data_IF_532105724321
#
_entry.id   IF_532105724321
#
_cell.length_a   1.000
_cell.length_b   1.000
_cell.length_c   1.000
_cell.angle_alpha   90.00
_cell.angle_beta   90.00
_cell.angle_gamma   90.00
#
_symmetry.space_group_name_H-M   'P 1'
#
loop_
_entity.id
_entity.type
_entity.pdbx_description
1 polymer ?
#
# COMPACT_ATOMS: atom_id res chain seq x y z
N UNK A 1 -1.44 -22.34 -6.88
CA UNK A 1 -1.81 -21.15 -6.37
C UNK A 1 -2.51 -20.20 -7.25
N UNK A 2 -3.35 -19.25 -6.73
CA UNK A 2 -4.36 -18.49 -7.77
C UNK A 2 -3.40 -18.06 -8.68
N UNK A 3 -2.59 -17.23 -8.41
CA UNK A 3 -1.33 -16.54 -9.05
C UNK A 3 -0.83 -17.59 -10.65
N UNK A 4 -0.66 -18.40 -10.00
CA UNK A 4 0.09 -19.47 -11.00
C UNK A 4 -1.21 -19.95 -12.40
N UNK A 5 -2.85 -19.71 -11.62
CA UNK A 5 -4.12 -20.03 -12.58
C UNK A 5 -4.28 -19.04 -12.95
N UNK A 6 -3.91 -17.47 -13.12
CA UNK A 6 -4.30 -16.41 -13.51
C UNK A 6 -4.07 -16.35 -15.24
N UNK A 7 -5.51 -16.04 -15.98
CA UNK A 7 -4.79 -16.32 -17.47
C UNK A 7 -5.19 -14.60 -17.89
N UNK A 8 -5.42 -14.41 -19.08
CA UNK A 8 -4.61 -12.95 -20.07
C UNK A 8 -5.78 -12.12 -19.83
N UNK A 9 -6.93 -12.65 -19.41
CA UNK A 9 -8.24 -12.02 -19.40
C UNK A 9 -8.82 -12.35 -17.51
N UNK A 10 -7.72 -12.48 -16.84
CA UNK A 10 -7.88 -12.38 -15.27
C UNK A 10 -6.69 -11.50 -14.82
N UNK A 11 -6.66 -11.19 -13.76
CA UNK A 11 -5.53 -10.46 -12.86
C UNK A 11 -6.18 -11.34 -11.57
N UNK A 12 -4.56 -11.37 -10.25
CA UNK A 12 -4.83 -11.34 -9.16
C UNK A 12 -3.98 -10.21 -8.48
N UNK A 13 -4.75 -10.07 -7.51
CA UNK A 13 -4.49 -9.18 -6.42
C UNK A 13 -4.52 -9.13 -5.21
N UNK A 14 -3.48 -9.20 -4.62
CA UNK A 14 -2.51 -9.10 -3.27
C UNK A 14 -2.53 -7.80 -2.71
N UNK A 15 -2.83 -7.32 -1.59
CA UNK A 15 -2.65 -6.28 -0.68
C UNK A 15 -2.84 -5.93 0.30
N UNK A 16 -1.67 -5.20 1.05
CA UNK A 16 -1.58 -5.13 2.79
C UNK A 16 -1.37 -3.61 2.70
N UNK A 17 -1.66 -3.13 4.24
CA UNK A 17 -0.93 -2.26 4.83
C UNK A 17 0.28 -2.22 5.38
N UNK A 18 1.10 -1.63 5.31
CA UNK A 18 2.19 -1.12 6.24
C UNK A 18 1.72 0.09 6.76
N UNK A 19 1.55 0.71 8.21
CA UNK A 19 1.62 1.62 8.45
C UNK A 19 3.74 1.74 9.44
N UNK A 20 4.18 2.45 9.33
CA UNK A 20 4.74 2.82 10.36
C UNK A 20 6.16 3.86 9.46
N UNK A 21 6.50 4.17 8.36
CA UNK A 21 7.17 5.12 7.82
C UNK A 21 7.52 5.97 8.47
N UNK A 22 8.42 6.93 8.59
CA UNK A 22 8.23 8.30 9.53
C UNK A 22 9.26 8.74 8.87
N UNK A 23 9.25 9.96 8.12
CA UNK A 23 9.35 10.79 7.47
C UNK A 23 9.84 12.12 8.85
N UNK A 24 10.70 13.02 8.25
CA UNK A 24 11.26 14.08 8.90
C UNK A 24 12.87 13.67 9.61
N UNK A 25 12.98 13.03 8.98
CA UNK A 25 14.52 12.55 9.11
C UNK A 25 15.74 13.59 8.22
N UNK A 26 16.82 13.35 8.84
CA UNK A 26 17.74 13.67 8.23
C UNK A 26 19.35 13.08 8.83
N UNK A 27 20.20 13.11 7.35
CA UNK A 27 21.50 12.36 7.62
C UNK A 27 22.01 12.64 9.22
N UNK A 28 21.08 14.00 9.69
CA UNK A 28 21.99 14.36 11.32
C UNK A 28 20.58 14.31 12.33
N UNK A 29 20.76 13.41 13.21
CA UNK A 29 19.40 13.77 14.16
C UNK A 29 20.19 13.72 15.67
N UNK A 30 19.43 14.54 15.68
CA UNK A 30 19.74 15.07 17.60
C UNK A 30 18.36 14.29 18.36
N UNK A 31 18.73 13.91 19.56
CA UNK A 31 17.67 12.56 20.35
C UNK A 31 16.60 13.15 20.43
N UNK A 32 15.79 14.61 20.23
CA UNK A 32 15.13 14.74 19.94
C UNK A 32 14.20 14.73 18.52
N UNK A 33 14.85 14.89 17.96
CA UNK A 33 13.87 15.04 16.25
C UNK A 33 13.59 13.35 15.92
N UNK A 34 14.13 12.30 16.55
CA UNK A 34 13.51 10.57 16.25
C UNK A 34 12.06 10.74 16.47
N UNK A 35 11.83 11.60 18.01
CA UNK A 35 10.71 11.54 18.60
C UNK A 35 9.29 12.16 17.91
N UNK A 36 10.37 13.16 16.95
CA UNK A 36 8.90 14.43 16.43
C UNK A 36 8.79 13.77 14.58
N UNK A 37 9.42 12.45 14.25
CA UNK A 37 9.44 12.19 12.28
C UNK A 37 7.33 11.64 12.63
N UNK A 38 7.28 12.09 11.42
CA UNK A 38 5.62 12.10 11.01
C UNK A 38 6.00 11.17 10.42
N UNK A 39 4.61 10.41 10.78
CA UNK A 39 4.15 8.57 10.54
C UNK A 39 3.37 8.56 8.68
N UNK A 40 3.95 7.91 8.24
CA UNK A 40 3.06 7.66 7.03
C UNK A 40 2.93 6.51 6.41
N UNK A 41 1.65 5.84 6.46
CA UNK A 41 1.25 4.97 6.23
C UNK A 41 0.81 4.53 4.40
N UNK A 42 1.07 3.59 4.34
CA UNK A 42 1.31 2.80 2.92
C UNK A 42 0.16 1.70 2.72
N UNK A 43 -0.65 2.02 1.59
CA UNK A 43 -1.63 0.73 0.88
C UNK A 43 -0.84 0.16 -0.47
N UNK A 44 -0.42 -1.08 -0.29
CA UNK A 44 -0.05 -1.58 -1.53
C UNK A 44 -1.02 -2.74 -1.97
N UNK A 45 -0.93 -2.69 -3.56
CA UNK A 45 -0.96 -3.66 -4.52
C UNK A 45 -0.26 -4.01 -5.42
N UNK A 46 -0.20 -5.48 -5.29
CA UNK A 46 0.53 -6.07 -6.23
C UNK A 46 -0.20 -6.90 -7.03
N UNK A 47 -0.77 -6.79 -8.56
CA UNK A 47 -1.25 -7.24 -9.45
C UNK A 47 -0.36 -8.00 -10.13
N UNK A 48 -0.80 -9.26 -10.31
CA UNK A 48 -0.44 -9.86 -11.23
C UNK A 48 -1.16 -10.87 -12.62
N UNK A 49 -0.69 -10.47 -13.57
CA UNK A 49 -1.06 -10.48 -14.54
C UNK A 49 -0.82 -11.50 -15.38
N UNK A 50 -1.48 -11.67 -16.93
CA UNK A 50 -0.39 -12.50 -17.86
C UNK A 50 -0.70 -11.67 -19.11
N UNK A 51 0.47 -11.38 -19.69
CA UNK A 51 0.37 -10.69 -21.44
C UNK A 51 -0.24 -12.02 -22.36
N UNK A 52 -0.35 -11.68 -23.94
CA UNK A 52 -0.54 -12.49 -24.73
C UNK A 52 -0.08 -12.92 -25.06
N UNK A 53 1.12 -13.79 -24.59
CA UNK A 53 2.54 -14.67 -24.43
C UNK A 53 2.58 -15.23 -23.26
N UNK A 54 1.58 -15.10 -22.43
CA UNK A 54 1.78 -16.46 -21.45
C UNK A 54 2.69 -15.61 -20.29
N UNK A 55 3.48 -14.85 -20.49
CA UNK A 55 3.91 -14.18 -19.29
C UNK A 55 4.06 -14.10 -18.29
N UNK A 56 4.57 -13.86 -17.07
CA UNK A 56 3.52 -13.47 -15.68
C UNK A 56 4.24 -12.28 -15.28
N UNK A 57 3.67 -11.44 -15.07
CA UNK A 57 4.05 -9.93 -14.47
C UNK A 57 3.85 -9.34 -13.73
N UNK A 58 4.40 -8.85 -12.73
CA UNK A 58 3.87 -8.19 -11.15
C UNK A 58 4.46 -6.81 -11.51
N UNK A 59 2.92 -6.04 -11.08
CA UNK A 59 3.12 -4.60 -11.23
C UNK A 59 2.50 -4.14 -9.79
N UNK A 60 3.46 -2.91 -8.87
CA UNK A 60 3.10 -2.76 -7.50
C UNK A 60 2.86 -1.68 -7.79
N UNK A 61 1.37 -1.04 -6.82
CA UNK A 61 0.62 0.44 -7.11
C UNK A 61 1.01 0.11 -5.14
N UNK A 62 1.69 1.16 -4.96
CA UNK A 62 2.09 1.90 -3.61
C UNK A 62 1.29 3.26 -3.25
N UNK A 63 0.19 3.32 -2.13
CA UNK A 63 -0.53 4.48 -1.62
C UNK A 63 0.18 5.53 -0.71
N UNK A 64 0.73 5.97 -0.89
CA UNK A 64 1.19 7.11 0.74
C UNK A 64 0.52 7.89 1.09
N UNK A 65 0.38 7.71 2.39
CA UNK A 65 -0.82 8.61 3.28
C UNK A 65 -0.40 9.27 4.78
N UNK A 66 -0.77 10.74 4.20
CA UNK A 66 -0.83 11.07 6.12
C UNK A 66 -2.22 10.44 7.35
N UNK A 67 -3.34 9.62 6.23
CA UNK A 67 -4.12 9.17 7.13
C UNK A 67 -3.44 7.94 7.41
N UNK A 68 -3.54 7.37 9.11
CA UNK A 68 -2.97 6.14 9.21
C UNK A 68 -4.20 5.56 10.12
N UNK A 69 -5.40 5.79 9.94
CA UNK A 69 -6.38 4.76 10.11
C UNK A 69 -7.09 3.90 8.63
N UNK A 70 -6.55 2.70 8.73
CA UNK A 70 -6.98 1.60 7.80
C UNK A 70 -8.53 1.47 8.03
N UNK A 71 -8.83 2.42 7.59
CA UNK A 71 -10.18 2.08 6.96
C UNK A 71 -10.89 1.71 5.72
N UNK A 72 -11.98 1.43 4.88
CA UNK A 72 -12.73 0.53 4.25
C UNK A 72 -12.88 1.98 3.35
N UNK A 73 -12.32 2.77 3.96
CA UNK A 73 -12.70 3.95 2.56
C UNK A 73 -11.46 4.23 1.47
N UNK A 74 -10.33 4.06 2.58
CA UNK A 74 -9.10 4.43 2.33
C UNK A 74 -8.91 3.35 1.14
N UNK A 75 -9.14 2.25 1.66
CA UNK A 75 -9.17 0.89 0.51
C UNK A 75 -9.92 0.46 -0.95
N UNK A 76 -11.24 1.52 -0.41
CA UNK A 76 -11.66 1.83 -1.76
C UNK A 76 -11.98 2.62 -2.70
N UNK A 77 -11.65 3.71 -2.12
CA UNK A 77 -10.91 4.91 -3.07
C UNK A 77 -9.57 4.74 -4.36
N UNK A 78 -8.48 3.37 -3.12
CA UNK A 78 -7.43 3.27 -4.47
C UNK A 78 -7.87 2.13 -4.83
N UNK A 79 -8.72 1.03 -4.49
CA UNK A 79 -9.07 0.25 -5.53
C UNK A 79 -9.66 0.97 -6.73
N UNK A 80 -10.60 1.80 -6.51
CA UNK A 80 -11.49 2.52 -8.11
C UNK A 80 -10.40 3.30 -9.04
N UNK A 81 -9.44 4.12 -7.76
CA UNK A 81 -8.20 4.49 -8.23
C UNK A 81 -7.18 3.53 -9.58
N UNK A 82 -6.99 1.88 -8.56
CA UNK A 82 -6.72 0.62 -9.33
C UNK A 82 -7.31 0.56 -10.55
N UNK A 83 -8.72 0.28 -10.40
CA UNK A 83 -9.47 -0.71 -11.89
C UNK A 83 -9.73 0.66 -12.80
N UNK A 84 -9.72 2.02 -12.48
CA UNK A 84 -9.44 2.66 -13.44
C UNK A 84 -8.41 2.92 -14.72
N UNK A 85 -7.53 2.26 -13.79
CA UNK A 85 -5.89 2.25 -14.71
C UNK A 85 -5.73 0.69 -14.94
N UNK A 86 -6.59 0.01 -14.70
CA UNK A 86 -6.51 -1.62 -15.26
C UNK A 86 -7.66 -1.65 -16.27
N UNK A 87 -7.97 -1.36 -17.46
CA UNK A 87 -9.20 -1.36 -17.93
C UNK A 87 -8.72 -2.21 -19.08
N UNK A 88 -9.15 -3.51 -19.02
CA UNK A 88 -8.86 -4.60 -19.80
C UNK A 88 -9.15 -6.00 -19.07
N UNK A 89 -8.98 -6.51 -17.60
CA UNK A 89 -9.48 -7.64 -16.96
C UNK A 89 -10.99 -7.75 -16.50
N UNK A 90 -10.93 -8.44 -16.96
CA UNK A 90 -12.66 -9.34 -17.23
C UNK A 90 -13.02 -9.76 -15.29
N UNK A 91 -11.80 -10.08 -14.99
CA UNK A 91 -11.92 -10.99 -13.33
C UNK A 91 -10.94 -10.54 -13.01
N UNK A 92 -11.14 -9.94 -11.35
CA UNK A 92 -10.45 -9.34 -10.74
C UNK A 92 -10.24 -10.92 -9.37
N UNK A 93 -9.14 -10.97 -8.54
CA UNK A 93 -9.52 -12.26 -7.61
C UNK A 93 -8.28 -11.99 -6.93
N UNK A 94 -8.97 -10.79 -5.26
CA UNK A 94 -8.07 -10.72 -3.92
C UNK A 94 -7.82 -12.05 -3.31
N UNK A 95 -6.43 -12.23 -3.09
CA UNK A 95 -5.97 -12.76 -2.50
C UNK A 95 -5.37 -12.83 -1.23
N UNK A 96 -6.00 -13.27 0.12
CA UNK A 96 -5.01 -13.28 1.39
C UNK A 96 -3.74 -13.75 1.44
N UNK A 97 -3.84 -14.85 0.46
CA UNK A 97 -2.35 -15.99 1.00
C UNK A 97 -1.12 -14.91 -0.49
N UNK A 98 0.18 -15.30 -0.19
CA UNK A 98 1.14 -14.23 -0.84
C UNK A 98 1.48 -13.12 -0.47
N UNK A 99 0.60 -13.19 0.90
CA UNK A 99 1.59 -11.46 1.67
C UNK A 99 3.33 -11.54 1.78
N UNK A 100 3.64 -12.86 1.41
CA UNK A 100 5.48 -12.66 1.52
C UNK A 100 6.21 -11.65 0.42
N UNK A 101 4.97 -11.68 -0.81
CA UNK A 101 5.36 -11.09 -2.14
C UNK A 101 5.43 -9.14 -1.51
N UNK A 102 4.19 -9.49 -1.05
CA UNK A 102 3.66 -7.89 -0.54
C UNK A 102 4.98 -7.54 0.67
N UNK A 103 5.32 -8.07 1.37
CA UNK A 103 6.16 -7.88 3.08
C UNK A 103 7.74 -7.97 2.13
N UNK A 104 8.14 -8.81 1.71
CA UNK A 104 9.53 -8.49 0.46
C UNK A 104 9.66 -7.31 0.09
N UNK A 105 8.29 -7.15 -0.60
CA UNK A 105 8.51 -5.46 -1.13
C UNK A 105 8.77 -4.38 -0.28
N UNK A 106 7.90 -4.46 1.14
CA UNK A 106 7.96 -3.79 2.37
C UNK A 106 9.32 -3.43 2.59
N UNK A 107 10.07 -4.65 2.73
CA UNK A 107 11.59 -5.02 2.99
C UNK A 107 12.48 -4.00 1.82
N UNK A 108 12.10 -3.79 1.00
CA UNK A 108 13.17 -3.32 0.06
C UNK A 108 12.81 -1.53 0.48
N UNK A 109 11.48 -1.21 0.31
CA UNK A 109 10.86 0.11 0.49
C UNK A 109 11.60 0.48 1.81
N UNK A 110 11.79 0.12 2.97
CA UNK A 110 12.30 -0.23 4.01
C UNK A 110 13.98 0.15 3.94
N UNK A 111 14.38 -0.28 3.48
CA UNK A 111 16.02 -0.53 2.92
C UNK A 111 16.11 0.86 2.11
N UNK A 112 15.48 1.12 1.24
CA UNK A 112 15.61 2.65 0.11
C UNK A 112 15.32 3.73 1.33
N UNK A 113 14.25 3.41 2.18
CA UNK A 113 14.08 4.55 3.47
C UNK A 113 15.29 5.08 4.23
N UNK A 114 15.81 3.94 4.67
CA UNK A 114 16.90 3.73 5.68
C UNK A 114 18.48 4.68 4.68
N UNK A 115 17.94 4.00 3.49
CA UNK A 115 20.01 4.85 2.45
C UNK A 115 19.45 6.59 2.40
N UNK A 116 17.98 6.43 2.03
CA UNK A 116 17.73 7.80 1.71
C UNK A 116 17.95 8.72 2.95
N UNK A 117 17.47 8.35 3.91
CA UNK A 117 17.46 9.25 5.54
C UNK A 117 19.48 9.33 5.90
N UNK A 118 20.16 8.37 5.10
CA UNK A 118 21.21 8.61 5.61
C UNK A 118 21.87 9.32 4.77
N UNK A 119 21.45 10.12 3.25
CA UNK A 119 22.04 10.47 2.31
C UNK A 119 21.22 11.78 2.08
N UNK A 120 20.32 12.33 2.37
CA UNK A 120 19.35 13.12 1.46
C UNK A 120 18.01 13.33 3.03
N UNK A 121 17.61 14.56 3.01
CA UNK A 121 16.54 15.20 3.60
C UNK A 121 14.79 14.26 3.12
N UNK A 122 14.63 13.73 4.07
CA UNK A 122 13.07 13.10 3.66
C UNK A 122 11.83 13.45 4.66
N UNK A 123 11.22 15.13 3.92
CA UNK A 123 10.40 16.21 5.17
C UNK A 123 9.27 15.58 4.90
N UNK A 124 8.81 15.58 3.36
CA UNK A 124 7.04 15.05 3.14
C UNK A 124 7.13 14.20 2.14
N UNK A 125 5.85 13.94 2.08
CA UNK A 125 5.59 12.36 1.44
C UNK A 125 6.32 12.47 -0.08
N UNK A 126 6.18 13.72 -0.76
CA UNK A 126 6.79 13.92 -2.29
C UNK A 126 8.09 13.61 -2.06
N UNK A 127 8.93 14.49 -1.53
CA UNK A 127 10.66 13.81 -1.18
C UNK A 127 10.67 12.38 -1.08
N UNK A 128 10.04 11.55 -0.59
CA UNK A 128 10.03 9.98 -0.16
C UNK A 128 9.75 9.51 -1.80
N UNK A 129 8.26 10.18 -2.48
CA UNK A 129 8.03 8.93 -3.70
C UNK A 129 8.88 9.59 -4.40
N UNK A 130 9.83 10.82 -4.37
CA UNK A 130 10.37 11.50 -5.55
C UNK A 130 11.40 10.10 -5.36
N UNK A 131 12.09 10.24 -4.33
CA UNK A 131 13.07 9.11 -4.19
C UNK A 131 13.03 7.86 -4.13
N UNK A 132 12.18 7.28 -4.36
CA UNK A 132 11.62 5.93 -4.55
C UNK A 132 11.48 5.63 -5.92
N UNK A 133 11.11 6.36 -6.50
CA UNK A 133 11.13 6.73 -7.97
C UNK A 133 12.39 6.85 -8.64
N UNK A 134 13.29 7.02 -8.15
CA UNK A 134 14.72 7.10 -8.28
C UNK A 134 15.56 5.82 -8.32
N UNK A 135 15.43 5.53 -7.57
CA UNK A 135 15.49 3.92 -7.04
C UNK A 135 15.04 3.10 -7.86
N UNK A 136 13.84 2.95 -7.99
CA UNK A 136 13.14 1.88 -8.83
C UNK A 136 13.43 1.99 -10.50
N UNK A 137 13.58 3.21 -10.63
CA UNK A 137 14.50 3.48 -12.30
C UNK A 137 15.23 3.12 -12.42
N UNK A 138 16.43 3.16 -11.53
CA UNK A 138 17.79 2.66 -11.43
C UNK A 138 17.96 1.25 -11.53
N UNK A 139 16.77 0.56 -10.69
CA UNK A 139 16.61 -1.04 -10.18
C UNK A 139 16.06 -1.40 -11.91
N UNK A 140 14.85 -0.51 -12.48
CA UNK A 140 14.36 -1.19 -13.76
C UNK A 140 15.20 -1.40 -14.80
N UNK A 141 16.09 -0.46 -15.02
CA UNK A 141 17.27 -0.27 -16.29
C UNK A 141 18.43 -2.43 -15.90
N UNK A 142 18.13 -2.42 -14.81
CA UNK A 142 19.18 -3.43 -14.17
C UNK A 142 18.07 -4.64 -14.84
N UNK A 143 17.37 -5.09 -14.45
CA UNK A 143 16.41 -6.36 -14.40
C UNK A 143 15.50 -6.09 -14.76
N UNK A 144 14.30 -5.49 -15.04
CA UNK A 144 13.59 -5.85 -16.27
C UNK A 144 11.92 -6.35 -15.36
N UNK A 145 12.07 -6.91 -13.99
CA UNK A 145 10.86 -7.83 -13.52
C UNK A 145 9.86 -7.24 -12.85
N UNK A 146 9.70 -5.96 -12.27
CA UNK A 146 8.76 -5.20 -12.01
C UNK A 146 8.49 -4.06 -12.22
N UNK A 147 7.50 -3.74 -12.56
CA UNK A 147 6.88 -1.98 -12.72
C UNK A 147 6.18 -1.52 -11.16
N UNK A 148 7.08 -0.38 -10.51
CA UNK A 148 6.64 0.09 -9.46
C UNK A 148 5.94 1.40 -9.85
N UNK A 149 4.80 1.55 -9.05
CA UNK A 149 4.29 2.71 -9.35
C UNK A 149 3.72 3.29 -7.76
N UNK A 150 3.66 4.60 -7.52
CA UNK A 150 3.87 5.13 -6.53
C UNK A 150 2.83 6.65 -6.68
N UNK A 151 1.94 6.73 -5.33
CA UNK A 151 0.89 7.79 -5.74
C UNK A 151 0.60 8.31 -4.18
N UNK A 152 0.29 9.83 -3.91
CA UNK A 152 -0.21 10.02 -2.75
C UNK A 152 -1.97 9.73 -2.58
N UNK A 153 -2.14 9.19 -1.49
CA UNK A 153 -3.71 9.23 -1.16
C UNK A 153 -3.92 10.52 -0.15
N UNK A 154 -4.79 11.65 -0.70
CA UNK A 154 -5.23 12.08 0.21
C UNK A 154 -6.93 11.95 0.44
N UNK A 155 -7.24 12.09 1.40
CA UNK A 155 -9.03 11.62 1.76
C UNK A 155 -9.38 12.96 1.57
N UNK A 156 -10.60 13.13 0.35
CA UNK A 156 -11.16 14.29 0.11
C UNK A 156 -12.61 14.46 0.30
N UNK A 157 -13.07 13.19 0.92
CA UNK A 157 -14.45 13.38 1.32
C UNK A 157 -14.63 12.39 2.61
N UNK A 158 -15.19 13.27 3.54
CA UNK A 158 -15.82 13.13 4.59
C UNK A 158 -16.76 12.10 5.07
N UNK A 159 -16.51 10.98 6.20
CA UNK A 159 -17.02 9.66 6.44
C UNK A 159 -18.42 10.09 7.13
N UNK A 160 -18.96 10.41 6.59
CA UNK A 160 -20.42 10.38 6.82
C UNK A 160 -21.41 9.14 6.79
N UNK A 161 -21.78 8.43 6.09
CA UNK A 161 -22.15 6.91 6.23
C UNK A 161 -20.85 5.33 6.26
N UNK A 162 -21.72 4.46 6.96
CA UNK A 162 -20.93 3.03 6.91
C UNK A 162 -21.81 2.73 6.00
N UNK A 163 -21.83 1.52 4.59
CA UNK A 163 -22.57 1.14 3.94
C UNK A 163 -22.01 -0.65 4.31
N UNK A 164 -22.95 -1.38 4.76
CA UNK A 164 -23.01 -3.02 5.18
C UNK A 164 -23.31 -3.45 4.42
N UNK A 165 -22.93 -4.77 3.70
CA UNK A 165 -23.55 -5.81 3.05
C UNK A 165 -23.66 -6.63 3.75
N UNK A 166 -25.43 -7.09 4.40
CA UNK A 166 -25.17 -8.30 5.48
C UNK A 166 -26.03 -10.05 4.75
N UNK A 167 -24.98 -10.31 4.75
CA UNK A 167 -25.11 -12.29 4.48
C UNK A 167 -25.23 -12.91 5.77
N UNK A 168 -26.51 -13.30 5.62
CA UNK A 168 -26.66 -14.57 6.67
C UNK A 168 -25.46 -15.68 6.85
N UNK A 169 -25.72 -16.35 7.51
CA UNK A 169 -24.41 -17.79 7.19
C UNK A 169 -23.37 -17.16 6.46
N UNK A 170 -22.74 -15.88 6.70
CA UNK A 170 -21.72 -15.53 6.06
C UNK A 170 -20.49 -16.15 6.04
N UNK A 171 -20.15 -16.71 6.50
CA UNK A 171 -19.19 -17.53 7.43
C UNK A 171 -18.67 -19.16 7.26
N UNK A 172 -20.01 -19.34 6.41
CA UNK A 172 -20.06 -20.96 5.90
C UNK A 172 -20.10 -20.90 4.31
N UNK A 173 -19.60 -19.44 3.76
CA UNK A 173 -19.54 -19.57 2.32
C UNK A 173 -17.73 -19.11 2.28
N UNK A 174 -17.40 -19.31 0.85
CA UNK A 174 -15.86 -18.76 0.33
C UNK A 174 -15.50 -18.31 -0.42
N UNK A 175 -16.81 -18.45 -1.60
CA UNK A 175 -16.95 -17.14 -2.72
C UNK A 175 -18.19 -16.33 -2.85
N UNK A 176 -18.47 -15.94 -3.61
CA UNK A 176 -19.27 -14.76 -3.87
C UNK A 176 -18.83 -14.40 -5.45
N UNK A 177 -20.18 -14.59 -6.05
CA UNK A 177 -20.31 -13.85 -7.22
C UNK A 177 -21.12 -12.86 -7.69
N UNK A 178 -21.38 -11.88 -8.30
CA UNK A 178 -22.58 -10.87 -8.29
C UNK A 178 -22.65 -11.26 -9.63
N UNK A 179 -24.46 -11.52 -10.00
CA UNK A 179 -24.93 -11.65 -11.97
C UNK A 179 -26.08 -11.05 -11.52
N UNK A 180 -25.97 -10.58 -12.94
CA UNK A 180 -27.55 -9.74 -13.06
C UNK A 180 -28.43 -9.55 -11.79
N UNK A 181 -27.67 -8.32 -11.10
CA UNK A 181 -28.00 -7.84 -9.52
C UNK A 181 -28.55 -8.77 -8.54
N UNK A 182 -28.22 -10.08 -8.48
CA UNK A 182 -28.39 -10.96 -7.83
C UNK A 182 -26.83 -11.67 -7.02
N UNK A 183 -27.13 -11.49 -5.74
CA UNK A 183 -25.30 -12.36 -5.26
C UNK A 183 -25.61 -13.42 -5.15
N UNK A 184 -24.92 -14.52 -5.57
CA UNK A 184 -24.86 -16.03 -5.25
C UNK A 184 -23.12 -15.94 -4.48
N UNK A 185 -23.45 -17.44 -4.22
CA UNK A 185 -21.89 -17.89 -3.11
C UNK A 185 -22.12 -19.15 -3.02
N UNK A 186 -20.76 -19.77 -2.63
CA UNK A 186 -20.44 -21.51 -2.69
C UNK A 186 -19.86 -21.65 -1.60
N UNK A 187 -19.73 -22.34 -1.36
CA UNK A 187 -18.82 -22.73 -0.22
C UNK A 187 -17.98 -23.92 0.08
N UNK A 188 -17.28 -23.82 -1.10
CA UNK A 188 -16.32 -23.83 -2.19
C UNK A 188 -15.72 -22.89 -2.78
N UNK A 189 -14.25 -22.75 -2.53
CA UNK A 189 -13.05 -22.24 -3.16
C UNK A 189 -13.34 -22.33 -4.66
N UNK A 190 -14.47 -22.14 -5.88
CA UNK A 190 -14.72 -23.20 -6.99
C UNK A 190 -15.05 -21.78 -8.08
N UNK A 191 -14.49 -22.03 -8.85
CA UNK A 191 -14.84 -20.79 -10.24
C UNK A 191 -15.81 -21.67 -11.18
N UNK A 192 -16.16 -22.70 -10.51
CA UNK A 192 -17.72 -23.16 -11.77
C UNK A 192 -19.20 -23.03 -11.47
N UNK A 193 -19.61 -22.23 -11.97
CA UNK A 193 -20.34 -21.21 -11.90
C UNK A 193 -21.94 -22.73 -11.37
N UNK A 194 -21.89 -23.77 -11.32
CA UNK A 194 -23.09 -24.35 -10.83
C UNK A 194 -22.61 -24.67 -9.15
N UNK A 195 -21.77 -24.35 -8.96
CA UNK A 195 -21.48 -24.34 -7.21
C UNK A 195 -21.75 -22.99 -6.54
N UNK A 196 -22.51 -22.59 -7.35
CA UNK A 196 -23.20 -21.20 -7.17
C UNK A 196 -25.19 -21.30 -6.44
N UNK A 197 -25.40 -21.09 -5.69
CA UNK A 197 -26.21 -21.12 -5.16
C UNK A 197 -27.07 -19.17 -4.89
N UNK A 198 -28.00 -19.02 -5.01
CA UNK A 198 -28.33 -17.57 -4.92
C UNK A 198 -28.75 -17.30 -3.38
N UNK A 199 -28.30 -16.52 -2.77
CA UNK A 199 -28.11 -16.01 -1.52
C UNK A 199 -28.87 -14.57 -1.49
N UNK A 200 -29.45 -14.62 -0.09
CA UNK A 200 -30.46 -13.00 0.70
C UNK A 200 -29.26 -12.27 0.94
N UNK A 201 -29.14 -10.84 0.83
CA UNK A 201 -28.66 -10.51 1.75
C UNK A 201 -29.06 -8.48 1.82
N UNK A 202 -28.77 -8.35 3.09
CA UNK A 202 -29.53 -6.70 3.41
C UNK A 202 -28.31 -5.89 3.28
N UNK A 203 -29.03 -4.65 2.44
CA UNK A 203 -28.05 -3.10 2.54
C UNK A 203 -28.27 -2.39 3.89
N UNK A 204 -27.58 -2.33 5.24
CA UNK A 204 -27.56 -1.19 6.06
C UNK A 204 -26.95 -0.05 6.06
N UNK A 205 -27.25 1.02 6.36
CA UNK A 205 -26.54 2.15 6.36
C UNK A 205 -26.44 2.72 7.83
N UNK A 206 -25.59 3.07 8.57
CA UNK A 206 -25.23 3.41 9.90
C UNK A 206 -24.50 4.69 9.65
N UNK A 207 -24.55 5.39 10.21
CA UNK A 207 -23.53 7.17 10.93
C UNK A 207 -22.38 6.52 11.16
N UNK A 208 -21.42 7.19 10.50
CA UNK A 208 -19.65 7.03 10.96
C UNK A 208 -19.69 8.23 11.78
N UNK A 209 -19.18 7.54 13.10
CA UNK A 209 -19.23 8.60 14.06
C UNK A 209 -17.76 8.08 14.43
N UNK A 210 -16.84 7.65 14.01
CA UNK A 210 -15.37 7.38 13.93
C UNK A 210 -14.79 9.01 13.72
N UNK A 211 -13.40 9.02 14.21
CA UNK A 211 -12.64 10.10 13.67
C UNK A 211 -11.49 9.56 13.04
N UNK A 212 -10.94 10.25 11.87
CA UNK A 212 -9.82 9.60 11.09
C UNK A 212 -8.64 9.98 11.97
N UNK A 213 -7.87 9.03 11.74
CA UNK A 213 -6.48 9.32 12.43
C UNK A 213 -5.40 9.84 11.56
N UNK A 214 -5.01 11.37 11.57
CA UNK A 214 -3.89 11.62 10.63
C UNK A 214 -2.44 11.64 11.91
N UNK A 215 -1.69 11.87 10.46
CA UNK A 215 -0.30 12.09 11.26
C UNK A 215 -0.10 13.56 11.66
N UNK A 216 0.38 13.67 12.61
CA UNK A 216 0.80 14.79 13.79
C UNK A 216 1.70 15.81 12.45
N UNK A 217 1.12 16.63 11.86
CA UNK A 217 2.00 17.27 11.53
C UNK A 217 2.72 18.37 11.99
N UNK A 218 4.05 18.86 11.71
CA UNK A 218 5.25 19.34 12.66
C UNK A 218 4.66 21.09 12.40
N UNK A 219 4.55 22.09 13.45
CA UNK A 219 4.53 22.94 13.37
C UNK A 219 5.74 23.84 13.12
N UNK A 220 6.54 24.66 11.70
CA UNK A 220 7.39 24.80 11.67
C UNK A 220 8.09 25.96 13.14
N UNK A 221 8.53 25.36 13.52
CA UNK A 221 9.26 25.96 14.48
C UNK A 221 10.83 27.30 13.97
N UNK A 222 9.85 28.17 13.37
CA UNK A 222 11.65 29.13 12.96
C UNK A 222 12.55 28.87 14.06
N UNK A 223 13.36 28.81 14.05
CA UNK A 223 14.32 28.37 14.80
C UNK A 223 15.76 28.20 13.86
N UNK A 224 16.45 29.81 13.32
CA UNK A 224 17.47 29.62 13.28
C UNK A 224 18.86 28.68 14.66
N UNK A 225 18.69 27.74 14.81
CA UNK A 225 19.53 27.39 16.18
C UNK A 225 20.37 26.32 15.54
N UNK A 226 21.64 26.75 15.27
CA UNK A 226 22.76 25.83 14.87
C UNK A 226 22.43 24.66 15.16
N UNK A 227 22.56 23.68 14.72
CA UNK A 227 22.44 21.91 15.02
C UNK A 227 23.71 21.89 15.84
N UNK A 228 23.67 21.60 17.15
CA UNK A 228 24.85 20.67 17.62
C UNK A 228 25.14 19.36 17.43
N UNK A 229 25.77 19.02 16.43
CA UNK A 229 25.87 16.91 17.08
C UNK A 229 26.94 16.93 17.57
N UNK A 230 26.13 15.70 18.56
CA UNK A 230 27.23 15.13 19.83
C UNK A 230 28.13 14.33 18.87
N UNK A 231 29.34 14.27 19.54
CA UNK A 231 30.38 12.99 18.61
C UNK A 231 30.09 12.01 18.73
N UNK A 232 29.28 11.17 19.44
CA UNK A 232 28.84 9.47 19.18
C UNK A 232 28.04 10.16 17.94
N UNK A 233 26.90 10.18 17.86
CA UNK A 233 26.18 10.18 16.64
C UNK A 233 27.28 11.07 15.23
N UNK A 234 27.77 11.69 15.40
CA UNK A 234 28.88 11.88 14.67
C UNK A 234 29.61 11.52 13.83
N UNK A 235 29.90 10.01 14.55
CA UNK A 235 30.71 8.78 14.67
C UNK A 235 29.73 7.93 13.91
N UNK A 236 28.61 7.56 14.43
CA UNK A 236 27.77 6.47 13.93
C UNK A 236 27.63 7.29 12.45
N UNK A 237 27.03 8.10 12.25
CA UNK A 237 27.20 8.66 10.88
C UNK A 237 27.85 8.18 9.77
N UNK A 238 29.30 9.08 10.35
CA UNK A 238 30.25 8.48 9.37
C UNK A 238 30.46 7.42 9.19
N UNK A 239 29.99 6.46 10.23
CA UNK A 239 30.28 5.11 10.06
C UNK A 239 29.25 4.23 8.52
N UNK A 240 28.36 5.00 8.86
CA UNK A 240 26.73 4.36 7.91
C UNK A 240 26.87 5.24 6.52
N UNK A 241 28.14 6.18 6.77
CA UNK A 241 28.23 6.77 5.35
C UNK A 241 29.46 5.56 4.45
N UNK A 242 30.16 5.02 5.39
CA UNK A 242 31.68 4.73 4.73
C UNK A 242 30.87 3.12 4.21
N UNK A 243 29.60 2.51 5.04
CA UNK A 243 29.13 1.73 4.70
C UNK A 243 28.03 1.44 3.50
N UNK A 244 27.50 2.58 2.65
CA UNK A 244 27.10 3.28 1.63
C UNK A 244 27.68 3.24 0.58
N UNK A 245 28.97 3.61 0.68
CA UNK A 245 29.64 3.42 -0.50
C UNK A 245 30.68 1.82 -0.80
N UNK A 246 29.95 0.67 -0.33
CA UNK A 246 30.72 -0.41 -0.21
C UNK A 246 29.71 -1.68 -0.53
#
# INVERSE_FOLDING_TARGET
QSIERTTTSSCVIVMDFKENIRIGGSPVETGNNFFEKTQVSVLRFAVHYRESDQSLHTQYFDYFSDVLSHDTSFVIDCITKLLSLCQGFMKLVFEYHGKNIIDSHFGVLSRWFSEGEATQNIYTIDDLINFFREKANQNYININTSIMNFDIYSRTQCRQNIHKLCIDNFKSYQSFVWINNKLYASTLSTLIDTDYMEINYKMKSIKDNRKTKYALKKQILNTEVQVVIGVKSRQILETRIRLSDT
#
